data_IF_189280815452
#
_entry.id   IF_189280815452
#
_cell.length_a   1.000
_cell.length_b   1.000
_cell.length_c   1.000
_cell.angle_alpha   90.00
_cell.angle_beta   90.00
_cell.angle_gamma   90.00
#
_symmetry.space_group_name_H-M   'P 1'
#
loop_
_entity.id
_entity.type
_entity.pdbx_description
1 polymer ?
#
# COMPACT_ATOMS: atom_id res chain seq x y z
N UNK A 1 10.71 -7.93 -4.23
CA UNK A 1 10.26 -8.71 -2.96
C UNK A 1 9.50 -8.20 -1.92
N UNK A 2 8.60 -8.75 -1.45
CA UNK A 2 7.49 -8.14 -0.31
C UNK A 2 7.87 -8.91 0.92
N UNK A 3 8.18 -8.52 2.36
CA UNK A 3 8.57 -9.23 3.77
C UNK A 3 7.60 -9.99 4.48
N UNK A 4 5.92 -9.78 4.07
CA UNK A 4 5.02 -10.01 4.42
C UNK A 4 4.24 -10.96 3.33
N UNK A 5 4.07 -12.24 4.04
CA UNK A 5 3.13 -13.08 3.57
C UNK A 5 1.63 -13.11 3.65
N UNK A 6 0.62 -12.52 2.88
CA UNK A 6 -0.59 -12.30 2.89
C UNK A 6 -1.41 -13.10 2.66
N UNK A 7 -1.25 -14.48 2.63
CA UNK A 7 -2.15 -15.95 2.61
C UNK A 7 -2.18 -16.26 4.22
N UNK A 8 -1.09 -15.77 4.89
CA UNK A 8 -0.92 -16.42 6.33
C UNK A 8 -1.54 -14.74 7.33
N UNK A 9 -1.65 -13.45 6.53
CA UNK A 9 -1.98 -12.98 7.23
C UNK A 9 -3.43 -12.54 7.08
N UNK A 10 -3.97 -13.45 6.25
CA UNK A 10 -5.49 -14.16 5.69
C UNK A 10 -6.25 -12.47 5.27
N UNK A 11 -5.50 -11.63 5.07
CA UNK A 11 -5.50 -10.47 3.79
C UNK A 11 -6.90 -10.32 3.18
N UNK A 12 -8.25 -10.19 3.22
CA UNK A 12 -9.41 -10.03 2.51
C UNK A 12 -9.99 -8.47 1.88
N UNK A 13 -10.63 -8.54 0.91
CA UNK A 13 -11.29 -7.55 0.12
C UNK A 13 -11.71 -6.70 1.25
N UNK A 14 -12.16 -5.64 1.44
CA UNK A 14 -12.59 -4.43 2.59
C UNK A 14 -12.35 -4.60 3.68
N UNK A 15 -10.99 -5.34 4.21
CA UNK A 15 -10.01 -4.86 5.49
C UNK A 15 -9.73 -3.82 5.11
N UNK A 16 -9.34 -2.85 6.66
CA UNK A 16 -8.28 -2.17 6.71
C UNK A 16 -6.88 -2.15 7.34
N UNK A 17 -6.11 -1.43 6.65
CA UNK A 17 -4.70 -1.54 6.68
C UNK A 17 -3.99 -0.63 7.03
N UNK A 18 -3.32 -0.65 8.08
CA UNK A 18 -2.44 0.82 8.16
C UNK A 18 -0.61 0.16 8.20
N UNK A 19 -0.42 0.91 7.13
CA UNK A 19 1.19 0.40 6.73
C UNK A 19 2.08 1.59 6.86
N UNK A 20 2.92 1.50 8.83
CA UNK A 20 3.14 2.30 9.60
C UNK A 20 5.12 1.99 8.94
N UNK A 21 5.61 3.06 8.40
CA UNK A 21 6.96 3.09 7.76
C UNK A 21 6.96 2.68 6.63
N UNK A 22 6.01 3.28 5.71
CA UNK A 22 5.15 2.86 4.47
C UNK A 22 6.50 3.17 3.09
N UNK A 23 7.79 4.49 3.86
CA UNK A 23 8.38 4.06 2.96
C UNK A 23 8.14 4.35 1.30
N UNK A 24 8.69 3.99 0.22
CA UNK A 24 8.05 3.60 -1.01
C UNK A 24 6.77 3.11 -1.59
N UNK A 25 6.24 2.45 -0.16
CA UNK A 25 4.67 2.46 -0.35
C UNK A 25 4.09 1.04 -0.86
N UNK A 26 5.36 -0.02 -0.79
CA UNK A 26 5.31 -1.40 -1.40
C UNK A 26 4.15 -2.35 -0.71
N UNK A 27 4.36 -2.72 0.20
CA UNK A 27 2.69 -2.82 1.23
C UNK A 27 1.84 -2.23 1.23
N UNK A 28 1.63 -1.21 1.32
CA UNK A 28 0.40 -0.63 1.18
C UNK A 28 -0.25 -0.29 -0.82
N UNK A 29 0.56 -0.45 -1.67
CA UNK A 29 -0.15 -1.30 -2.75
C UNK A 29 -0.25 -2.31 -3.07
N UNK A 30 0.12 -3.67 -2.01
CA UNK A 30 0.13 -4.75 -2.20
C UNK A 30 -1.02 -4.76 -1.37
N UNK A 31 -1.57 -4.39 -0.99
CA UNK A 31 -2.71 -4.08 0.25
C UNK A 31 -4.00 -3.33 -0.27
N UNK A 32 -3.72 -2.45 -1.40
CA UNK A 32 -4.93 -2.20 -2.29
C UNK A 32 -4.81 -3.31 -3.88
N UNK A 33 -3.99 -3.33 -4.04
CA UNK A 33 -4.38 -4.52 -4.98
C UNK A 33 -4.89 -5.51 -4.57
N UNK A 34 -4.95 -6.15 -3.39
CA UNK A 34 -5.44 -7.09 -2.86
C UNK A 34 -7.22 -6.32 -2.13
N UNK A 35 -7.19 -5.47 -2.34
CA UNK A 35 -9.00 -4.86 -2.30
C UNK A 35 -9.04 -4.29 -0.63
N UNK A 36 -8.03 -4.21 0.02
CA UNK A 36 -8.30 -3.73 1.21
C UNK A 36 -8.42 -2.11 1.12
N UNK A 37 -8.66 -1.62 2.25
CA UNK A 37 -8.85 -0.11 1.99
C UNK A 37 -7.34 0.28 3.36
N UNK A 38 -6.02 1.05 2.45
CA UNK A 38 -4.90 1.45 3.06
C UNK A 38 -4.56 2.89 3.66
N UNK A 39 -4.02 3.24 4.60
CA UNK A 39 -3.97 4.35 5.50
C UNK A 39 -1.84 4.09 5.67
N UNK A 40 -1.41 4.66 4.96
CA UNK A 40 -0.02 4.75 4.15
C UNK A 40 1.01 5.86 5.60
N UNK A 41 1.48 5.48 6.53
CA UNK A 41 2.25 6.74 6.48
C UNK A 41 4.02 6.29 7.33
N UNK A 42 4.51 7.59 6.90
CA UNK A 42 6.08 7.58 7.12
C UNK A 42 6.65 8.94 7.40
N UNK A 43 7.42 8.80 8.25
CA UNK A 43 8.53 10.12 9.14
C UNK A 43 9.08 10.59 8.22
N UNK A 44 9.46 9.97 6.91
CA UNK A 44 10.75 10.39 5.92
C UNK A 44 9.80 11.15 5.06
N UNK A 45 9.41 12.30 5.46
CA UNK A 45 8.53 13.40 4.21
C UNK A 45 8.70 12.94 2.69
N UNK A 46 10.31 12.97 2.15
CA UNK A 46 10.31 13.22 0.52
C UNK A 46 9.83 11.59 0.52
N UNK A 47 9.67 10.33 1.05
CA UNK A 47 9.75 9.14 0.62
C UNK A 47 8.21 9.22 0.43
N UNK A 48 7.30 9.54 1.48
CA UNK A 48 5.78 9.68 1.38
C UNK A 48 5.45 10.48 0.14
N UNK A 49 6.00 11.65 -0.02
CA UNK A 49 5.55 12.48 -1.65
C UNK A 49 5.70 11.40 -2.70
N UNK A 50 6.89 11.05 -2.76
CA UNK A 50 7.04 9.78 -3.61
C UNK A 50 5.91 8.64 -3.46
N UNK A 51 5.71 8.08 -2.91
CA UNK A 51 4.84 7.02 -2.69
C UNK A 51 3.49 7.34 -2.64
N UNK A 52 3.16 8.65 -2.40
CA UNK A 52 1.84 8.92 -2.91
C UNK A 52 1.82 8.80 -4.48
N UNK A 53 2.86 9.80 -5.27
CA UNK A 53 2.69 9.93 -6.52
C UNK A 53 2.51 8.58 -7.38
N UNK A 54 3.51 7.26 -6.76
CA UNK A 54 3.25 5.75 -7.00
C UNK A 54 2.17 5.12 -7.35
N UNK A 55 1.14 5.31 -5.38
CA UNK A 55 0.15 4.89 -5.50
C UNK A 55 -0.92 5.48 -6.73
N UNK A 56 -1.00 6.88 -6.46
CA UNK A 56 -1.99 7.32 -7.42
C UNK A 56 -1.89 7.01 -8.95
N UNK A 57 -0.26 6.98 -9.42
CA UNK A 57 -0.32 5.99 -10.25
C UNK A 57 -1.33 4.99 -10.74
N UNK A 58 -0.24 4.05 -9.97
CA UNK A 58 -0.88 2.66 -10.05
C UNK A 58 -1.88 2.47 -9.50
N UNK A 59 -3.37 3.39 -8.95
CA UNK A 59 -4.49 2.97 -8.61
C UNK A 59 -5.15 3.70 -9.58
N UNK A 60 -4.52 4.64 -10.31
CA UNK A 60 -5.33 4.92 -12.10
C UNK A 60 -5.59 4.00 -13.14
N UNK A 61 -3.77 3.28 -13.00
CA UNK A 61 -3.76 1.75 -14.14
C UNK A 61 -4.87 1.32 -14.28
N UNK A 62 -5.78 1.00 -13.16
CA UNK A 62 -6.31 -0.54 -12.97
C UNK A 62 -7.89 0.22 -12.40
N UNK A 63 -8.20 0.95 -13.17
CA UNK A 63 -9.74 1.21 -13.09
C UNK A 63 -10.26 1.16 -14.64
N UNK A 64 -9.34 0.93 -15.68
CA UNK A 64 -9.74 0.71 -16.86
C UNK A 64 -9.82 -1.04 -17.35
#
# INVERSE_FOLDING_TARGET
>A
MLTVDYERLELHSGHKVLDLGCGFGRHAYESLRRGAEVIACDMALPELWRSQSNLCRNARSKRN
#
